data_IF_625923960071
#
_entry.id   IF_625923960071
#
_cell.length_a   1.000
_cell.length_b   1.000
_cell.length_c   1.000
_cell.angle_alpha   90.00
_cell.angle_beta   90.00
_cell.angle_gamma   90.00
#
_symmetry.space_group_name_H-M   'P 1'
#
loop_
_entity.id
_entity.type
_entity.pdbx_description
1 polymer ?
#
# COMPACT_ATOMS: atom_id res chain seq x y z
N UNK A 1 -2.12 3.63 14.12
CA UNK A 1 -1.90 2.87 13.02
C UNK A 1 -0.69 2.74 11.92
N UNK A 2 0.48 2.16 11.66
CA UNK A 2 1.14 2.33 10.77
C UNK A 2 1.17 1.82 9.85
N UNK A 3 0.71 2.56 8.44
CA UNK A 3 0.87 2.04 7.16
C UNK A 3 2.04 2.14 5.74
N UNK A 4 2.29 1.45 5.06
CA UNK A 4 3.58 0.97 4.79
C UNK A 4 2.67 0.52 3.44
N UNK A 5 3.23 1.35 2.40
CA UNK A 5 2.82 0.99 0.92
C UNK A 5 4.36 0.47 0.16
N UNK A 6 4.28 -0.52 -0.59
CA UNK A 6 5.93 -1.09 -0.85
C UNK A 6 5.18 -0.91 -2.41
N UNK A 7 5.73 -0.19 -3.18
CA UNK A 7 5.62 0.14 -4.47
C UNK A 7 7.11 -0.35 -5.98
N UNK A 8 6.51 -0.64 -6.46
CA UNK A 8 7.55 -0.90 -7.82
C UNK A 8 7.03 0.44 -9.11
N UNK A 9 6.42 1.69 -8.71
CA UNK A 9 5.92 2.50 -9.45
C UNK A 9 5.06 1.64 -10.91
N UNK A 10 4.84 0.64 -10.57
CA UNK A 10 3.33 0.45 -11.48
C UNK A 10 2.81 0.28 -11.56
N UNK A 11 1.13 0.43 -12.47
CA UNK A 11 0.18 0.96 -12.83
C UNK A 11 -0.63 0.91 -11.88
N UNK A 12 -0.90 -0.33 -10.79
CA UNK A 12 -1.76 -0.91 -9.86
C UNK A 12 -1.09 -0.29 -8.55
N UNK A 13 0.30 -0.33 -8.49
CA UNK A 13 0.97 0.37 -7.56
C UNK A 13 0.09 2.06 -7.02
N UNK A 14 0.25 2.82 -8.82
CA UNK A 14 -0.50 4.16 -8.53
C UNK A 14 -1.54 4.43 -8.27
N UNK A 15 -2.56 3.11 -8.67
CA UNK A 15 -4.12 3.12 -8.27
C UNK A 15 -3.87 3.68 -6.60
N UNK A 16 -3.09 2.85 -5.86
CA UNK A 16 -3.35 2.50 -4.39
C UNK A 16 -2.83 3.53 -3.76
N UNK A 17 -1.69 4.99 -4.59
CA UNK A 17 -0.71 5.67 -4.21
C UNK A 17 -2.04 6.88 -4.27
N UNK A 18 -2.87 6.94 -5.07
CA UNK A 18 -3.75 7.80 -5.52
C UNK A 18 -5.20 7.46 -4.48
N UNK A 19 -5.55 6.64 -4.31
CA UNK A 19 -6.68 6.57 -3.52
C UNK A 19 -6.46 6.63 -2.19
N UNK A 20 -5.00 6.11 -1.14
CA UNK A 20 -4.68 6.58 -0.31
C UNK A 20 -4.41 8.07 0.41
N UNK A 21 -3.96 8.67 -0.87
CA UNK A 21 -3.92 9.94 -1.50
C UNK A 21 -5.19 10.72 -1.09
N UNK A 22 -6.14 10.14 -1.83
CA UNK A 22 -7.91 10.68 -1.37
C UNK A 22 -8.50 10.67 -0.58
N UNK A 23 -7.68 9.57 0.53
CA UNK A 23 -8.10 9.26 1.45
C UNK A 23 -7.90 9.51 3.08
N UNK A 24 -6.47 10.76 2.08
CA UNK A 24 -5.83 11.31 3.07
C UNK A 24 -5.06 10.74 4.44
N UNK A 25 -4.92 9.14 3.95
CA UNK A 25 -4.16 8.32 4.61
C UNK A 25 -2.19 8.99 4.81
N UNK A 26 -2.02 9.11 6.27
CA UNK A 26 -0.44 9.12 6.56
C UNK A 26 0.21 7.67 6.10
N UNK A 27 1.02 7.45 5.31
CA UNK A 27 1.52 6.51 4.55
C UNK A 27 3.05 6.36 4.50
N UNK A 28 3.93 5.74 4.62
CA UNK A 28 5.12 5.35 4.41
C UNK A 28 5.30 4.76 2.99
N UNK A 29 5.73 5.33 1.67
CA UNK A 29 6.35 4.88 0.45
C UNK A 29 7.81 3.92 0.96
N UNK A 30 7.63 2.69 0.21
CA UNK A 30 9.09 2.50 0.06
C UNK A 30 9.18 1.77 -1.36
N UNK A 31 10.51 2.30 -2.15
CA UNK A 31 10.41 1.52 -3.58
C UNK A 31 11.47 1.04 -4.14
N UNK A 32 12.32 0.54 -2.77
CA UNK A 32 13.21 0.02 -2.47
C UNK A 32 13.14 -1.38 -3.19
N UNK A 33 13.20 -2.33 -4.68
CA UNK A 33 12.95 -3.45 -4.57
C UNK A 33 13.77 -4.22 -3.61
N UNK A 34 15.12 -3.73 -3.82
CA UNK A 34 16.11 -4.79 -2.57
C UNK A 34 15.26 -4.77 -1.78
N UNK A 35 14.52 -4.04 -1.13
CA UNK A 35 14.36 -4.34 0.72
C UNK A 35 12.89 -5.42 -0.30
N UNK A 36 12.30 -4.78 -0.87
CA UNK A 36 10.61 -5.64 -1.39
C UNK A 36 11.58 -7.07 -0.68
N UNK A 37 12.30 -7.67 -2.07
CA UNK A 37 13.00 -9.07 -2.15
C UNK A 37 13.22 -9.71 -1.02
N UNK A 38 14.18 -8.51 -0.36
CA UNK A 38 14.61 -9.07 0.91
C UNK A 38 13.19 -9.61 2.14
N UNK A 39 12.58 -9.16 2.00
CA UNK A 39 11.38 -9.28 2.92
C UNK A 39 10.17 -10.33 2.22
N UNK A 40 10.63 -11.01 1.38
CA UNK A 40 10.11 -11.99 0.17
C UNK A 40 8.88 -11.81 -0.77
N UNK A 41 8.84 -10.53 -1.22
CA UNK A 41 7.81 -10.10 -2.12
C UNK A 41 7.80 -10.38 -3.43
N UNK A 42 6.73 -11.34 -3.82
CA UNK A 42 7.09 -11.59 -4.83
C UNK A 42 6.57 -10.64 -6.38
N UNK A 43 5.31 -9.44 -5.58
CA UNK A 43 4.47 -8.70 -6.72
C UNK A 43 4.70 -7.57 -6.11
N UNK A 44 3.83 -6.46 -6.91
CA UNK A 44 3.58 -5.23 -5.99
C UNK A 44 2.23 -5.03 -6.76
N UNK A 45 2.05 -3.83 -5.94
CA UNK A 45 1.83 -3.47 -4.88
C UNK A 45 1.71 -4.31 -3.30
N UNK A 46 2.09 -3.79 -2.81
CA UNK A 46 2.07 -4.79 -0.66
C UNK A 46 1.62 -3.42 -0.20
N UNK A 47 0.51 -3.39 0.70
CA UNK A 47 0.25 -2.75 1.74
C UNK A 47 0.44 -3.54 3.26
N UNK A 48 1.17 -2.26 3.88
CA UNK A 48 1.21 -3.04 4.97
C UNK A 48 0.08 -2.18 6.08
N UNK A 49 -0.41 -3.01 6.95
CA UNK A 49 -1.41 -2.05 7.80
C UNK A 49 -0.76 -2.97 9.24
N UNK A 50 0.05 -2.17 10.27
CA UNK A 50 0.92 -2.42 11.29
C UNK A 50 1.28 -3.68 11.02
N UNK A 51 0.99 -5.13 11.32
CA UNK A 51 1.65 -5.92 11.13
C UNK A 51 0.86 -6.99 9.44
N UNK A 52 0.07 -6.78 9.18
CA UNK A 52 -0.53 -6.89 8.25
C UNK A 52 -0.42 -6.75 6.62
N UNK A 53 -0.03 -7.52 5.81
CA UNK A 53 0.41 -7.20 4.66
C UNK A 53 -0.88 -7.68 3.27
N UNK A 54 -0.96 -6.68 2.97
CA UNK A 54 -1.96 -7.11 1.64
C UNK A 54 -1.65 -7.01 0.08
N UNK A 55 -2.25 -8.04 -0.56
CA UNK A 55 -1.89 -7.65 -1.79
C UNK A 55 -2.87 -6.34 -2.73
N UNK A 56 -2.67 -6.43 -3.32
CA UNK A 56 -3.58 -5.16 -4.58
C UNK A 56 -4.88 -5.45 -4.12
N UNK A 57 -5.67 -6.50 -4.41
CA UNK A 57 -7.15 -6.70 -4.32
C UNK A 57 -7.64 -6.54 -2.81
N UNK A 58 -6.91 -7.15 -1.72
CA UNK A 58 -7.42 -6.55 -0.96
C UNK A 58 -6.71 -5.34 -0.42
N UNK A 59 -5.74 -4.42 -0.27
CA UNK A 59 -5.42 -3.24 0.09
C UNK A 59 -6.35 -2.37 -1.07
N UNK A 60 -7.00 -3.01 -1.67
CA UNK A 60 -7.97 -1.77 -2.48
C UNK A 60 -9.11 -1.88 -1.80
N UNK A 61 -9.57 -3.64 -1.46
CA UNK A 61 -10.82 -3.29 -1.02
C UNK A 61 -10.70 -2.96 0.79
N UNK A 62 -9.58 -2.58 1.57
CA UNK A 62 -9.64 -2.31 2.82
C UNK A 62 -9.49 -0.44 2.40
N UNK A 63 -9.00 0.11 1.62
CA UNK A 63 -8.91 1.56 1.45
C UNK A 63 -10.27 1.85 0.86
N UNK A 64 -11.14 1.20 0.19
CA UNK A 64 -12.35 1.52 -0.33
C UNK A 64 -13.37 1.44 1.09
N UNK A 65 -13.22 0.61 1.61
CA UNK A 65 -13.79 0.47 3.43
C UNK A 65 -13.56 1.62 4.32
N UNK A 66 -12.32 2.61 4.00
CA UNK A 66 -11.86 2.90 4.82
C UNK A 66 -12.99 4.88 4.99
N UNK A 67 -13.29 4.52 6.33
CA UNK A 67 -14.37 6.14 6.33
C UNK A 67 -13.39 7.38 6.72
N UNK A 68 -13.37 8.04 5.66
CA UNK A 68 -12.49 9.40 6.18
C UNK A 68 -13.39 10.54 7.04
N UNK A 69 -12.63 10.92 8.23
CA UNK A 69 -13.27 11.70 8.64
C UNK A 69 -13.42 12.74 8.69
N UNK A 70 -14.63 13.92 8.51
CA UNK A 70 -14.71 15.51 8.02
C UNK A 70 -14.49 16.44 8.95
#
# INVERSE_FOLDING_TARGET
MTITLYSTHCPKCAVLEQKLDAKKVDYELITDVATMLSLGFRQAPILKVDHKYMNFIEANQWINNLEVEK
#
